data_IF_471261900088
#
_entry.id   IF_471261900088
#
_cell.length_a   1.000
_cell.length_b   1.000
_cell.length_c   1.000
_cell.angle_alpha   90.00
_cell.angle_beta   90.00
_cell.angle_gamma   90.00
#
_symmetry.space_group_name_H-M   'P 1'
#
loop_
_entity.id
_entity.type
_entity.pdbx_description
1 polymer ?
#
# COMPACT_ATOMS: atom_id res chain seq x y z
N UNK A 1 -14.53 -5.80 8.11
CA UNK A 1 -13.19 -5.76 7.52
C UNK A 1 -13.06 -5.23 6.42
N UNK A 2 -13.68 -5.33 5.56
CA UNK A 2 -13.45 -4.81 4.04
C UNK A 2 -13.38 -2.79 4.08
N UNK A 3 -14.31 -2.25 4.81
CA UNK A 3 -14.26 -0.47 4.91
C UNK A 3 -12.72 -0.59 5.82
N UNK A 4 -12.32 -1.09 6.27
CA UNK A 4 -10.65 -0.97 6.94
C UNK A 4 -9.83 -1.02 6.07
N UNK A 5 -9.68 -2.34 4.92
CA UNK A 5 -8.82 -2.10 3.80
C UNK A 5 -8.63 -1.07 3.09
N UNK A 6 -10.51 -0.74 2.60
CA UNK A 6 -11.05 0.53 1.32
C UNK A 6 -10.08 1.59 2.48
N UNK A 7 -10.22 2.21 3.82
CA UNK A 7 -9.83 3.34 4.25
C UNK A 7 -8.08 3.32 4.57
N UNK A 8 -7.51 1.81 4.21
CA UNK A 8 -6.08 2.11 4.24
C UNK A 8 -5.71 2.41 2.30
N UNK A 9 -6.35 1.88 1.96
CA UNK A 9 -6.19 2.09 0.04
C UNK A 9 -6.21 3.86 0.36
N UNK A 10 -7.52 4.36 0.67
CA UNK A 10 -7.38 5.51 0.42
C UNK A 10 -6.60 6.75 1.55
N UNK A 11 -6.07 5.99 2.31
CA UNK A 11 -4.69 6.70 2.97
C UNK A 11 -3.75 6.90 2.49
N UNK A 12 -2.88 5.42 1.37
CA UNK A 12 -2.25 5.33 1.13
C UNK A 12 -2.61 6.50 -0.77
N UNK A 13 -3.78 6.37 -0.73
CA UNK A 13 -3.95 7.09 -2.33
C UNK A 13 -3.66 8.82 -1.82
N UNK A 14 -4.20 9.42 -0.61
CA UNK A 14 -4.11 10.54 -0.36
C UNK A 14 -2.59 10.76 0.03
N UNK A 15 -1.94 10.17 0.24
CA UNK A 15 -0.33 9.77 0.90
C UNK A 15 0.46 10.08 -0.37
N UNK A 16 0.15 9.58 -1.50
CA UNK A 16 0.78 9.85 -2.99
C UNK A 16 0.16 11.26 -3.36
N UNK A 17 -0.86 11.60 -2.98
CA UNK A 17 -1.15 12.32 -3.63
C UNK A 17 -0.62 13.73 -3.29
N UNK A 18 -0.65 14.08 -1.89
CA UNK A 18 -0.03 14.85 -1.14
C UNK A 18 1.39 15.02 -1.27
N UNK A 19 2.16 13.48 -1.70
CA UNK A 19 3.52 13.95 -2.45
C UNK A 19 3.67 14.75 -3.47
N UNK A 20 2.55 14.42 -4.52
CA UNK A 20 2.64 14.92 -5.61
C UNK A 20 2.17 16.59 -5.62
N UNK A 21 1.33 16.94 -4.77
CA UNK A 21 1.53 18.00 -5.03
C UNK A 21 2.07 19.20 -4.03
N UNK A 22 3.71 18.41 -3.77
CA UNK A 22 4.06 18.88 -2.36
C UNK A 22 4.83 20.07 -3.27
N UNK A 23 4.70 21.31 -2.47
CA UNK A 23 5.56 22.51 -2.93
C UNK A 23 7.09 22.60 -1.77
N UNK A 24 7.72 22.67 -1.82
CA UNK A 24 8.76 23.00 -0.34
C UNK A 24 8.39 23.98 0.08
N UNK A 25 7.98 24.26 1.35
CA UNK A 25 7.42 25.40 2.01
C UNK A 25 8.68 25.54 3.01
N UNK A 26 8.41 26.81 3.89
CA UNK A 26 9.52 27.47 4.58
C UNK A 26 10.40 26.35 5.72
N UNK A 27 11.06 27.01 6.00
CA UNK A 27 11.99 26.16 6.22
C UNK A 27 12.12 25.57 7.64
N UNK A 28 11.46 26.19 8.61
CA UNK A 28 10.53 25.33 9.42
C UNK A 28 10.06 24.10 9.05
N UNK A 29 8.71 24.29 8.66
CA UNK A 29 7.77 23.34 7.99
C UNK A 29 9.17 22.06 7.39
N UNK A 30 9.91 22.39 6.47
CA UNK A 30 11.13 21.34 6.13
C UNK A 30 11.59 20.83 7.40
N UNK A 31 12.05 21.52 8.54
CA UNK A 31 12.36 21.16 9.39
C UNK A 31 11.73 19.82 10.38
N UNK A 32 10.64 20.52 10.50
CA UNK A 32 9.70 19.73 11.28
C UNK A 32 9.65 18.64 10.11
N UNK A 33 9.02 17.99 9.06
CA UNK A 33 9.12 17.44 7.99
C UNK A 33 9.66 16.32 8.38
N UNK A 34 11.41 17.01 8.03
CA UNK A 34 12.79 15.92 8.19
C UNK A 34 12.62 15.17 9.39
N UNK A 35 12.33 15.91 10.68
CA UNK A 35 12.03 15.45 11.83
C UNK A 35 11.13 14.40 12.08
N UNK A 36 9.86 14.60 11.33
CA UNK A 36 8.74 13.64 11.50
C UNK A 36 9.36 12.31 10.37
N UNK A 37 10.81 12.47 9.84
CA UNK A 37 11.40 11.32 8.87
C UNK A 37 10.55 11.13 7.60
N UNK A 38 9.91 12.40 7.03
CA UNK A 38 8.99 12.45 5.74
C UNK A 38 10.08 13.26 5.42
N UNK A 39 11.05 12.77 4.59
CA UNK A 39 11.95 14.01 3.37
C UNK A 39 11.46 13.36 1.87
N UNK A 40 10.93 14.60 0.96
CA UNK A 40 10.52 14.24 -0.20
C UNK A 40 11.51 14.04 -0.82
N UNK A 41 11.41 12.88 -1.83
CA UNK A 41 12.31 12.62 -2.69
C UNK A 41 13.55 13.34 -3.52
N UNK A 42 14.80 13.79 -3.94
CA UNK A 42 15.31 14.40 -4.81
C UNK A 42 15.02 14.46 -6.11
N UNK A 43 14.09 13.64 -6.68
CA UNK A 43 13.57 13.55 -7.77
C UNK A 43 11.67 14.24 -7.39
N UNK A 44 11.25 14.28 -8.48
CA UNK A 44 9.81 14.31 -8.23
C UNK A 44 9.04 13.24 -7.59
N UNK A 45 7.83 13.63 -6.89
CA UNK A 45 7.30 12.38 -6.47
C UNK A 45 6.03 11.80 -7.08
N UNK A 46 6.40 10.57 -7.35
CA UNK A 46 5.35 10.05 -8.15
C UNK A 46 4.56 9.47 -7.51
N UNK A 47 4.13 8.09 -7.76
CA UNK A 47 3.50 6.93 -6.65
C UNK A 47 4.33 6.33 -5.93
N UNK A 48 4.22 5.74 -4.97
CA UNK A 48 5.17 4.69 -4.01
C UNK A 48 4.54 3.02 -4.33
N UNK A 49 5.60 2.45 -4.27
CA UNK A 49 5.81 1.10 -5.18
C UNK A 49 4.49 0.41 -4.25
N UNK A 50 3.46 0.30 -4.52
CA UNK A 50 3.10 -0.62 -3.70
C UNK A 50 3.08 -1.64 -3.18
N UNK A 51 3.85 -2.60 -3.34
CA UNK A 51 4.23 -3.88 -2.52
C UNK A 51 5.45 -3.26 -1.38
N UNK A 52 6.21 -2.06 -2.12
CA UNK A 52 7.01 -1.93 -0.70
C UNK A 52 6.30 -0.84 0.07
N UNK A 53 5.23 0.30 -0.41
CA UNK A 53 4.26 0.62 0.96
C UNK A 53 3.78 -0.47 1.83
N UNK A 54 3.20 -1.19 1.00
CA UNK A 54 3.21 -2.56 2.18
C UNK A 54 3.88 -2.78 2.89
N UNK A 55 4.66 -3.51 2.54
CA UNK A 55 6.38 -4.02 3.45
C UNK A 55 6.42 -3.50 5.07
N UNK A 56 6.79 -2.07 4.17
CA UNK A 56 7.03 -0.72 5.01
C UNK A 56 5.79 -0.67 6.53
N UNK A 57 4.50 -0.27 5.70
CA UNK A 57 3.32 0.39 6.77
C UNK A 57 2.53 -1.08 7.68
N UNK A 58 2.46 -1.87 7.13
CA UNK A 58 2.24 -3.31 7.54
C UNK A 58 3.11 -4.71 7.38
N UNK A 59 3.79 -4.69 8.99
CA UNK A 59 5.14 -5.02 8.64
C UNK A 59 4.91 -6.44 8.95
N UNK A 60 5.65 -7.30 8.54
CA UNK A 60 5.39 -9.09 8.25
C UNK A 60 4.34 -9.79 7.06
N UNK A 61 4.30 -8.79 6.13
CA UNK A 61 3.55 -8.86 4.39
C UNK A 61 4.71 -9.34 3.56
N UNK A 62 3.99 -10.38 2.98
CA UNK A 62 4.55 -11.00 1.90
C UNK A 62 4.18 -10.69 0.90
N UNK A 63 4.84 -9.83 -0.38
CA UNK A 63 4.30 -9.52 -1.61
C UNK A 63 5.01 -10.34 -2.70
N UNK A 64 4.04 -11.29 -2.96
CA UNK A 64 4.87 -12.18 -4.41
C UNK A 64 3.33 -12.39 -4.99
N UNK A 65 3.95 -12.62 -6.40
CA UNK A 65 2.59 -13.73 -7.39
C UNK A 65 3.38 -14.98 -7.62
N UNK A 66 2.41 -16.13 -7.61
CA UNK A 66 2.74 -17.26 -7.88
C UNK A 66 2.11 -17.65 -8.92
N UNK A 67 2.36 -18.04 -10.29
CA UNK A 67 1.84 -17.96 -11.57
C UNK A 67 1.01 -19.92 -11.15
N UNK A 68 1.66 -20.59 -10.13
CA UNK A 68 0.49 -21.57 -10.28
C UNK A 68 -0.28 -21.23 -9.25
N UNK A 69 -0.40 -21.16 -8.64
CA UNK A 69 -1.43 -20.84 -7.50
C UNK A 69 -2.16 -19.65 -7.69
N UNK A 70 -2.42 -18.51 -8.57
CA UNK A 70 -3.05 -17.84 -8.69
C UNK A 70 -4.47 -18.21 -9.12
N UNK A 71 -5.40 -17.26 -9.07
CA UNK A 71 -6.87 -17.44 -9.09
C UNK A 71 -7.59 -16.13 -9.53
N UNK A 72 -8.58 -16.18 -11.01
CA UNK A 72 -9.38 -15.52 -11.23
C UNK A 72 -10.26 -14.75 -10.70
N UNK A 73 -10.64 -13.66 -9.87
CA UNK A 73 -10.87 -12.88 -8.90
C UNK A 73 -11.51 -12.20 -9.47
N UNK A 74 -13.16 -11.53 -9.31
CA UNK A 74 -13.71 -10.11 -9.32
C UNK A 74 -13.62 -9.17 -7.74
N UNK A 75 -12.73 -8.24 -8.24
CA UNK A 75 -12.27 -7.39 -6.95
C UNK A 75 -12.76 -5.84 -6.24
N UNK A 76 -12.77 -5.47 -5.67
CA UNK A 76 -13.64 -4.21 -5.84
C UNK A 76 -12.36 -3.50 -5.63
N UNK A 77 -11.97 -2.63 -6.44
CA UNK A 77 -10.66 -1.67 -6.07
C UNK A 77 -10.35 -1.02 -5.65
N UNK A 78 -11.29 -0.69 -4.51
CA UNK A 78 -11.12 0.55 -3.36
C UNK A 78 -10.37 -0.66 -2.25
N UNK A 79 -10.59 -2.14 -2.54
CA UNK A 79 -8.95 -2.64 -1.41
C UNK A 79 -7.95 -3.13 -2.30
N UNK A 80 -7.54 -2.36 -3.18
CA UNK A 80 -6.82 -3.00 -4.02
C UNK A 80 -5.16 -1.62 -3.67
N UNK A 81 -4.64 -1.75 -2.97
CA UNK A 81 -3.02 -1.15 -3.08
C UNK A 81 -2.47 -0.60 -4.43
N UNK A 82 -2.80 0.11 -5.46
CA UNK A 82 -2.20 0.48 -6.54
C UNK A 82 -1.34 1.64 -6.29
N UNK A 83 -0.43 1.88 -7.30
CA UNK A 83 0.02 3.31 -8.04
C UNK A 83 -0.01 3.52 -9.01
N UNK A 84 -0.32 4.99 -9.34
CA UNK A 84 -0.65 5.66 -10.78
C UNK A 84 0.56 6.28 -11.29
N UNK A 85 1.34 5.75 -12.41
CA UNK A 85 2.63 6.04 -13.07
C UNK A 85 1.93 7.08 -14.13
N UNK A 86 1.15 6.79 -15.26
CA UNK A 86 0.24 7.63 -16.00
C UNK A 86 -0.86 8.39 -15.67
N UNK A 87 -0.84 9.98 -16.28
CA UNK A 87 -2.20 10.35 -15.93
C UNK A 87 -3.08 9.38 -17.08
N UNK A 88 -4.23 9.10 -17.23
CA UNK A 88 -5.08 8.35 -18.66
C UNK A 88 -5.56 9.96 -19.14
N UNK A 89 -5.43 11.07 -18.43
CA UNK A 89 -5.93 12.26 -19.10
C UNK A 89 -5.65 12.46 -20.85
N UNK A 90 -6.71 12.75 -21.34
CA UNK A 90 -6.70 13.31 -22.63
C UNK A 90 -5.42 14.14 -23.22
N UNK A 91 -4.64 14.64 -22.20
CA UNK A 91 -4.15 15.96 -22.62
C UNK A 91 -2.12 15.13 -22.93
N UNK A 92 -2.05 13.55 -22.53
CA UNK A 92 -0.98 13.28 -22.19
C UNK A 92 -0.57 12.61 -23.69
N UNK A 93 0.69 12.31 -23.81
CA UNK A 93 1.37 11.87 -25.21
C UNK A 93 0.97 10.26 -25.80
N UNK A 94 0.08 9.94 -24.43
CA UNK A 94 -0.63 8.53 -25.20
C UNK A 94 -1.58 8.90 -26.12
N UNK A 95 -1.79 7.59 -27.12
CA UNK A 95 -2.79 7.91 -27.72
C UNK A 95 -4.27 7.88 -26.53
N UNK A 96 -4.94 8.13 -26.75
CA UNK A 96 -5.87 8.20 -25.64
C UNK A 96 -6.94 6.67 -25.80
N UNK A 97 -6.35 5.42 -25.31
CA UNK A 97 -7.31 4.74 -25.72
C UNK A 97 -8.45 4.88 -24.57
N UNK A 98 -9.51 5.03 -25.20
CA UNK A 98 -11.29 5.17 -24.09
C UNK A 98 -10.58 4.26 -22.90
N UNK A 99 -11.12 5.10 -21.62
CA UNK A 99 -10.88 4.00 -20.46
C UNK A 99 -11.36 2.86 -20.17
N UNK A 100 -13.07 2.20 -21.19
CA UNK A 100 -13.52 1.71 -20.95
C UNK A 100 -13.13 -0.02 -21.96
N UNK A 101 -12.32 0.58 -22.70
CA UNK A 101 -11.74 -0.72 -23.31
C UNK A 101 -10.18 -0.83 -22.98
N UNK A 102 -9.78 0.33 -22.01
CA UNK A 102 -8.69 -0.37 -21.64
C UNK A 102 -9.21 -1.24 -20.28
N UNK A 103 -9.91 -0.96 -19.30
CA UNK A 103 -10.91 -1.80 -18.30
C UNK A 103 -11.44 -2.87 -19.16
N UNK A 104 -12.16 -3.03 -20.37
CA UNK A 104 -12.29 -4.45 -20.97
C UNK A 104 -11.40 -5.59 -21.03
N UNK A 105 -10.55 -4.97 -21.75
CA UNK A 105 -8.77 -5.56 -22.13
C UNK A 105 -8.43 -5.76 -20.60
N UNK A 106 -8.53 -5.53 -19.68
CA UNK A 106 -8.13 -5.92 -18.64
C UNK A 106 -8.11 -7.17 -18.14
N UNK A 107 -9.97 -7.01 -18.32
CA UNK A 107 -10.95 -7.89 -17.29
C UNK A 107 -10.53 -9.16 -18.10
N UNK A 108 -10.64 -9.02 -19.96
CA UNK A 108 -9.87 -10.58 -20.83
C UNK A 108 -8.63 -11.70 -20.61
N UNK A 109 -7.45 -10.29 -19.79
CA UNK A 109 -6.37 -10.75 -20.02
C UNK A 109 -6.62 -11.44 -18.08
N UNK A 110 -7.70 -11.29 -16.74
CA UNK A 110 -7.45 -12.18 -16.47
C UNK A 110 -7.76 -13.08 -15.99
N UNK A 111 -7.22 -14.29 -16.82
CA UNK A 111 -7.54 -15.56 -16.53
C UNK A 111 -6.30 -16.30 -16.80
N UNK A 112 -6.39 -17.92 -16.51
CA UNK A 112 -5.34 -19.05 -16.24
C UNK A 112 -4.77 -19.44 -17.64
N UNK A 113 -5.54 -18.71 -18.75
CA UNK A 113 -4.47 -19.08 -19.87
C UNK A 113 -3.67 -17.90 -20.20
N UNK A 114 -4.23 -16.32 -19.92
CA UNK A 114 -3.40 -15.12 -20.24
C UNK A 114 -2.42 -15.38 -19.31
N UNK A 115 -2.14 -15.81 -18.14
CA UNK A 115 -1.44 -15.68 -16.93
C UNK A 115 0.34 -15.48 -16.90
N UNK A 116 0.20 -15.86 -17.74
CA UNK A 116 1.49 -15.39 -18.24
C UNK A 116 2.06 -13.98 -19.05
N UNK A 117 0.82 -13.26 -19.58
CA UNK A 117 0.63 -12.48 -20.44
C UNK A 117 1.13 -11.59 -19.64
N UNK A 118 2.85 -10.48 -20.43
CA UNK A 118 2.55 -8.94 -19.24
C UNK A 118 2.16 -8.35 -18.88
N UNK A 119 0.72 -8.05 -19.47
CA UNK A 119 -0.55 -6.90 -19.33
C UNK A 119 -1.44 -7.36 -18.28
N UNK A 120 -1.04 -8.52 -18.00
CA UNK A 120 -2.55 -9.44 -16.96
C UNK A 120 -2.38 -8.46 -15.64
N UNK A 121 -3.42 -8.44 -15.09
CA UNK A 121 -3.69 -7.63 -14.00
C UNK A 121 -3.22 -9.16 -13.16
N UNK A 122 -2.09 -9.21 -11.93
CA UNK A 122 -1.93 -9.92 -11.17
C UNK A 122 -2.19 -8.81 -9.95
N UNK A 123 -2.38 -9.56 -8.85
CA UNK A 123 -2.20 -8.92 -7.64
C UNK A 123 -1.94 -9.90 -6.92
N UNK A 124 -1.61 -9.50 -4.89
CA UNK A 124 -1.25 -10.44 -4.08
C UNK A 124 -3.00 -10.10 -2.88
N UNK A 125 -3.30 -11.18 -2.31
CA UNK A 125 -3.98 -10.90 -1.00
C UNK A 125 -3.52 -11.67 0.35
N UNK A 126 -3.06 -10.21 1.60
CA UNK A 126 -1.66 -10.19 2.32
C UNK A 126 -2.91 -11.19 3.04
N UNK A 127 -2.42 -12.50 3.34
CA UNK A 127 -3.52 -13.31 4.23
C UNK A 127 -4.74 -13.33 4.47
N UNK A 128 -5.09 -13.31 5.22
CA UNK A 128 -7.11 -13.33 5.01
C UNK A 128 -7.40 -11.87 4.86
N UNK A 129 -6.92 -10.85 5.20
CA UNK A 129 -6.89 -9.40 4.70
C UNK A 129 -7.79 -9.28 3.65
N UNK A 130 -9.01 -8.72 3.51
CA UNK A 130 -9.43 -8.21 2.20
C UNK A 130 -8.84 -6.84 1.74
N UNK A 131 -7.49 -6.95 1.91
CA UNK A 131 -6.30 -6.16 1.43
C UNK A 131 -5.68 -6.50 0.54
N UNK A 132 -5.64 -6.60 -0.88
CA UNK A 132 -4.74 -7.02 -1.99
C UNK A 132 -3.99 -5.48 -2.30
N UNK A 133 -2.71 -6.38 -3.18
CA UNK A 133 -1.71 -5.37 -3.93
C UNK A 133 -1.22 -5.41 -5.38
N UNK A 134 -1.43 -4.77 -5.94
CA UNK A 134 -1.37 -4.30 -7.56
C UNK A 134 0.25 -4.70 -7.73
N UNK A 135 0.99 -5.85 -8.39
CA UNK A 135 2.12 -6.37 -8.66
C UNK A 135 2.66 -6.43 -10.20
N UNK A 136 1.10 -6.38 -11.43
CA UNK A 136 1.29 -5.55 -12.49
C UNK A 136 -0.17 -5.29 -12.60
N UNK A 137 -0.62 -4.38 -13.70
CA UNK A 137 -1.19 -3.70 -14.08
C UNK A 137 -1.81 -2.45 -13.45
N UNK A 138 -1.20 -1.87 -12.12
CA UNK A 138 -1.09 -1.11 -11.37
C UNK A 138 -1.76 0.40 -11.49
N UNK A 139 -1.46 0.92 -13.05
CA UNK A 139 -2.16 1.76 -13.81
C UNK A 139 -3.58 1.64 -13.70
N UNK A 140 -4.16 0.61 -14.09
CA UNK A 140 -5.54 0.19 -14.10
C UNK A 140 -6.32 0.62 -13.26
N UNK A 141 -5.67 -0.07 -12.43
CA UNK A 141 -6.69 0.15 -10.66
C UNK A 141 -7.33 1.51 -10.47
N UNK A 142 -6.78 2.58 -10.81
CA UNK A 142 -7.20 3.74 -10.43
C UNK A 142 -8.77 4.38 -11.61
N UNK A 143 -8.53 3.59 -13.20
CA UNK A 143 -9.62 3.28 -14.26
C UNK A 143 -10.95 2.78 -13.59
N UNK A 144 -10.46 1.68 -12.80
CA UNK A 144 -12.10 0.88 -11.87
C UNK A 144 -12.06 1.59 -10.79
N UNK A 145 -11.56 2.24 -10.04
CA UNK A 145 -11.72 3.41 -9.16
C UNK A 145 -12.65 4.38 -9.23
N UNK A 146 -12.15 4.72 -10.38
CA UNK A 146 -13.02 6.28 -11.04
C UNK A 146 -14.46 5.66 -11.67
N UNK A 147 -14.76 4.70 -12.36
CA UNK A 147 -15.52 3.90 -13.01
C UNK A 147 -16.58 3.94 -11.89
N UNK A 148 -16.45 3.39 -10.62
CA UNK A 148 -17.13 2.47 -9.30
C UNK A 148 -17.33 0.97 -10.27
N UNK A 149 -16.26 -0.01 -10.79
CA UNK A 149 -16.62 -0.89 -11.47
C UNK A 149 -15.62 -1.56 -11.04
N UNK A 150 -15.75 -3.10 -10.58
CA UNK A 150 -15.12 -4.28 -10.12
C UNK A 150 -13.98 -4.83 -11.25
N UNK A 151 -13.28 -4.97 -10.88
CA UNK A 151 -12.02 -5.66 -11.20
C UNK A 151 -11.53 -7.05 -11.42
N UNK A 152 -11.80 -7.71 -12.72
CA UNK A 152 -11.16 -8.73 -12.45
C UNK A 152 -9.38 -9.19 -12.48
N UNK A 153 -8.92 -10.00 -11.53
CA UNK A 153 -7.43 -9.81 -11.63
C UNK A 153 -7.21 -11.42 -10.95
N UNK A 154 -5.85 -11.94 -11.35
CA UNK A 154 -5.12 -13.07 -10.77
C UNK A 154 -4.61 -12.61 -9.41
N UNK A 155 -5.50 -13.26 -8.83
CA UNK A 155 -5.13 -13.62 -7.52
C UNK A 155 -4.11 -14.17 -6.56
N UNK A 156 -3.14 -14.06 -5.94
CA UNK A 156 -2.18 -15.05 -5.73
C UNK A 156 -2.82 -14.52 -3.69
N UNK A 157 -3.13 -15.72 -3.22
CA UNK A 157 -2.88 -15.74 -1.37
C UNK A 157 -1.34 -15.93 -0.97
N UNK A 158 -1.20 -14.70 -0.29
CA UNK A 158 0.44 -14.46 0.12
C UNK A 158 0.57 -14.80 1.81
N UNK A 159 1.39 -15.14 2.69
CA UNK A 159 1.12 -15.00 3.85
C UNK A 159 1.56 -14.00 4.56
N UNK A 160 0.31 -13.83 5.76
CA UNK A 160 0.59 -13.01 7.09
C UNK A 160 -0.01 -13.66 8.03
N UNK A 161 0.70 -13.11 8.95
CA UNK A 161 0.66 -14.43 10.50
C UNK A 161 -0.88 -14.03 10.71
N UNK A 162 -1.33 -14.67 11.64
CA UNK A 162 -2.81 -14.80 12.31
C UNK A 162 -2.59 -13.62 13.49
N UNK A 163 -3.71 -13.18 13.70
CA UNK A 163 -4.06 -11.84 14.44
C UNK A 163 -3.37 -12.29 16.16
N UNK A 164 -3.88 -13.63 16.30
CA UNK A 164 -3.32 -14.15 17.78
C UNK A 164 -1.57 -14.26 17.60
N UNK A 165 -0.83 -14.44 16.99
CA UNK A 165 -0.10 -14.20 17.20
C UNK A 165 1.43 -13.11 16.49
N UNK A 166 0.43 -11.92 16.50
CA UNK A 166 0.87 -10.61 16.32
C UNK A 166 0.38 -9.82 17.49
N UNK A 167 0.99 -8.74 18.35
CA UNK A 167 0.79 -7.61 19.18
C UNK A 167 1.17 -6.59 18.93
N UNK A 168 0.45 -5.49 18.70
CA UNK A 168 0.25 -4.21 19.22
C UNK A 168 1.11 -3.49 20.16
N UNK A 169 1.89 -2.82 20.29
CA UNK A 169 2.61 -2.23 20.95
C UNK A 169 2.57 -0.81 21.01
N UNK A 170 2.55 0.29 22.16
CA UNK A 170 2.72 1.79 22.22
C UNK A 170 3.76 2.09 22.72
N UNK A 171 4.76 2.59 22.42
CA UNK A 171 5.88 3.24 23.58
C UNK A 171 5.63 4.46 24.23
N UNK A 172 5.93 4.39 24.98
CA UNK A 172 6.53 5.95 25.71
C UNK A 172 8.22 6.32 25.67
N UNK A 173 7.95 7.90 25.81
CA UNK A 173 7.69 9.04 25.69
C UNK A 173 6.20 9.46 24.51
N UNK A 174 7.00 8.90 23.26
CA UNK A 174 6.39 9.48 22.12
C UNK A 174 5.21 8.79 21.53
N UNK A 175 4.66 7.96 22.14
CA UNK A 175 3.39 7.18 22.08
C UNK A 175 3.19 6.62 20.16
N UNK A 176 4.82 5.53 20.26
CA UNK A 176 5.10 5.09 18.74
C UNK A 176 3.78 3.82 19.00
N UNK A 177 3.81 3.05 17.70
CA UNK A 177 2.76 2.01 17.60
C UNK A 177 3.81 1.49 16.92
N UNK A 178 3.73 0.42 17.41
CA UNK A 178 4.74 -0.98 16.46
C UNK A 178 3.97 -2.34 16.98
N UNK A 179 4.61 -3.23 15.57
CA UNK A 179 3.85 -4.69 16.10
C UNK A 179 5.02 -5.78 15.91
N UNK A 180 4.37 -6.64 16.43
CA UNK A 180 5.58 -7.65 17.09
C UNK A 180 5.04 -9.08 16.37
N UNK A 181 6.07 -9.97 16.01
CA UNK A 181 5.80 -11.05 15.47
C UNK A 181 6.93 -11.93 15.68
N UNK A 182 7.39 -13.34 16.28
CA UNK A 182 8.09 -14.20 16.42
C UNK A 182 9.79 -13.43 17.29
N UNK A 183 8.96 -13.10 18.13
CA UNK A 183 10.25 -11.83 18.62
C UNK A 183 10.56 -11.02 18.08
N UNK A 184 10.43 -10.89 17.18
CA UNK A 184 10.88 -9.10 15.72
C UNK A 184 9.67 -8.22 16.44
N UNK A 185 10.07 -7.22 16.30
CA UNK A 185 9.53 -5.73 16.63
C UNK A 185 9.68 -4.55 15.42
N UNK A 186 8.41 -4.50 14.65
CA UNK A 186 8.83 -3.10 13.62
C UNK A 186 7.67 -1.96 14.24
N UNK A 187 8.36 -0.66 13.90
CA UNK A 187 7.07 0.30 14.20
C UNK A 187 6.59 0.67 13.19
N UNK A 188 5.11 0.96 13.18
CA UNK A 188 4.12 1.35 12.10
C UNK A 188 4.05 2.69 11.92
N UNK A 189 4.74 3.29 10.19
CA UNK A 189 5.09 4.62 10.47
C UNK A 189 3.82 5.57 9.83
N UNK A 190 2.45 4.64 9.40
CA UNK A 190 1.43 5.37 9.34
C UNK A 190 0.17 4.66 10.16
N UNK A 191 0.27 5.09 11.80
CA UNK A 191 -0.45 4.22 12.65
C UNK A 191 -2.26 4.64 12.19
N UNK A 192 -2.37 6.08 11.54
CA UNK A 192 -3.71 6.37 11.38
C UNK A 192 -4.24 5.01 10.24
N UNK A 193 -3.53 4.70 9.22
CA UNK A 193 -4.17 4.50 8.22
C UNK A 193 -4.08 2.36 8.43
N UNK A 194 -3.34 2.21 9.39
CA UNK A 194 -2.84 0.81 10.10
C UNK A 194 -3.88 0.15 10.68
N UNK A 195 -3.81 1.06 12.03
CA UNK A 195 -4.59 0.69 13.47
C UNK A 195 -5.74 -0.02 13.18
N UNK A 196 -6.54 0.95 12.45
CA UNK A 196 -7.85 0.52 12.02
C UNK A 196 -8.35 -0.79 11.48
N UNK A 197 -7.40 -1.01 10.17
CA UNK A 197 -7.00 -2.41 9.99
C UNK A 197 -6.49 -3.54 10.82
N UNK A 198 -5.53 -3.69 11.89
CA UNK A 198 -5.22 -4.54 13.02
C UNK A 198 -6.19 -4.85 13.65
N UNK A 199 -6.48 -3.30 13.98
CA UNK A 199 -8.14 -3.80 15.04
C UNK A 199 -9.03 -4.21 14.74
N UNK A 200 -9.93 -4.34 13.48
CA UNK A 200 -10.54 -5.29 13.08
C UNK A 200 -9.92 -6.42 12.01
N UNK A 201 -8.71 -6.64 12.14
CA UNK A 201 -8.31 -8.21 12.00
C UNK A 201 -7.85 -8.85 13.48
N UNK A 202 -8.19 -8.27 14.38
CA UNK A 202 -8.38 -8.90 16.07
C UNK A 202 -6.73 -8.53 16.59
N UNK A 203 -6.19 -7.83 16.23
CA UNK A 203 -4.45 -7.65 16.84
C UNK A 203 -4.92 -7.09 18.24
N UNK A 204 -4.76 -7.95 18.99
CA UNK A 204 -4.64 -7.38 20.50
C UNK A 204 -3.39 -6.64 20.74
N UNK A 205 -3.97 -5.09 21.83
CA UNK A 205 -2.79 -4.73 22.20
C UNK A 205 -2.32 -5.21 23.14
N UNK A 206 -0.51 -4.52 23.69
CA UNK A 206 0.19 -5.49 24.85
C UNK A 206 -0.68 -4.68 25.48
N UNK A 207 -0.25 -5.66 27.26
CA UNK A 207 -0.97 -4.93 28.20
C UNK A 207 -0.46 -3.69 28.77
N UNK A 208 0.38 -3.08 28.51
CA UNK A 208 1.61 -2.10 29.28
C UNK A 208 2.69 -1.18 27.96
N UNK A 209 2.35 -0.04 28.06
CA UNK A 209 3.29 0.61 27.55
C UNK A 209 4.89 0.01 27.48
N UNK A 210 5.66 -0.03 26.28
CA UNK A 210 7.41 -0.03 26.30
C UNK A 210 8.02 1.56 26.81
N UNK A 211 8.96 1.45 27.12
CA UNK A 211 9.49 2.73 27.34
C UNK A 211 10.48 2.52 26.19
N UNK A 212 11.01 3.06 25.25
CA UNK A 212 12.04 3.28 23.90
C UNK A 212 11.82 4.29 22.99
N UNK A 213 13.20 4.73 23.32
CA UNK A 213 13.56 6.43 22.25
C UNK A 213 13.90 5.57 20.90
N UNK A 214 14.45 4.52 20.76
CA UNK A 214 14.70 3.68 19.64
C UNK A 214 13.89 3.69 18.69
N UNK A 215 12.60 3.45 19.23
CA UNK A 215 11.10 3.41 18.64
C UNK A 215 10.89 4.82 17.60
N UNK A 216 11.47 5.54 18.19
CA UNK A 216 11.50 7.23 17.34
C UNK A 216 12.16 7.45 15.85
N UNK A 217 13.80 7.04 16.45
CA UNK A 217 14.51 6.83 15.33
C UNK A 217 14.17 5.73 14.00
N UNK A 218 13.53 4.57 14.70
CA UNK A 218 12.96 3.43 13.79
C UNK A 218 11.88 4.11 12.85
N UNK A 219 10.78 4.85 13.41
CA UNK A 219 9.71 5.09 12.71
C UNK A 219 10.43 6.67 12.05
N UNK A 220 11.11 7.27 12.30
CA UNK A 220 11.73 8.62 11.23
C UNK A 220 12.42 7.95 10.18
N UNK A 221 13.18 6.77 10.20
CA UNK A 221 14.04 5.73 9.23
C UNK A 221 12.93 5.02 8.18
N UNK A 222 11.35 4.39 8.90
CA UNK A 222 10.55 3.88 8.37
C UNK A 222 9.98 4.67 7.22
N UNK A 223 9.70 6.59 7.47
CA UNK A 223 8.89 6.83 6.88
C UNK A 223 9.87 7.24 5.60
N UNK A 224 11.03 7.76 6.20
CA UNK A 224 12.14 8.02 4.70
C UNK A 224 12.13 6.92 4.24
N UNK A 225 12.27 5.86 4.44
CA UNK A 225 12.23 4.55 3.44
C UNK A 225 11.13 4.19 2.39
N UNK A 226 9.42 4.67 2.49
CA UNK A 226 8.57 5.20 2.12
C UNK A 226 8.51 5.70 1.15
N UNK A 227 9.36 6.92 1.78
CA UNK A 227 9.49 8.22 0.15
C UNK A 227 10.51 8.03 -0.70
N UNK A 228 11.44 6.88 -0.03
CA UNK A 228 12.47 7.08 -1.11
C UNK A 228 12.04 5.75 -2.13
N UNK A 229 10.90 5.11 -1.93
CA UNK A 229 10.45 3.81 -2.45
C UNK A 229 9.31 4.18 -3.90
N UNK A 230 9.85 5.05 -4.36
CA UNK A 230 8.93 5.47 -5.72
C UNK A 230 9.14 4.95 -7.01
N UNK A 231 7.73 4.60 -7.21
CA UNK A 231 7.68 4.06 -8.71
C UNK A 231 9.13 4.52 -9.96
N UNK A 232 9.99 4.05 -10.35
CA UNK A 232 10.84 4.89 -11.44
C UNK A 232 10.11 5.09 -12.57
N UNK A 233 10.61 6.05 -13.13
CA UNK A 233 10.27 6.79 -14.18
C UNK A 233 10.69 6.16 -15.78
#
# INVERSE_FOLDING_TARGET
MQDAAAAFVKAKDLFDEEGRKYVPGNWRERLIRKLKGFDPPPRRWTAVHPAKFVMQVLPFSLTYYDYERMQPRNLNPDTIVSGTYNDYSPNDHFRPTPPDEVMDKSDELATLEERHHHNSPRVCRVGTLPLFIALEGKNRVELFKNAGRQMKALVTDVFYPAADQLTLHRSWPFGIYSLSYKGERKVLPLPDAVLPLLEKYGVNPAPKPLVSLKDYFELVDARQNICRDQMSN
#
